data_IF_742088147875
#
_entry.id   IF_742088147875
#
_cell.length_a   1.000
_cell.length_b   1.000
_cell.length_c   1.000
_cell.angle_alpha   90.00
_cell.angle_beta   90.00
_cell.angle_gamma   90.00
#
_symmetry.space_group_name_H-M   'P 1'
#
loop_
_entity.id
_entity.type
_entity.pdbx_description
1 polymer ?
#
# COMPACT_ATOMS: atom_id res chain seq x y z
N UNK A 1 18.27 -72.98 11.64
CA UNK A 1 18.23 -72.51 10.21
C UNK A 1 17.61 -70.81 11.10
N UNK A 2 19.02 -70.17 10.91
CA UNK A 2 18.84 -68.58 11.12
C UNK A 2 18.86 -67.86 9.88
N UNK A 3 17.71 -66.98 9.56
CA UNK A 3 17.38 -65.91 8.50
C UNK A 3 17.85 -64.64 8.79
N UNK A 4 19.41 -64.76 8.43
CA UNK A 4 20.14 -62.62 8.21
C UNK A 4 19.17 -62.33 7.55
N UNK A 5 18.34 -60.96 8.02
CA UNK A 5 17.42 -60.18 7.46
C UNK A 5 18.66 -59.16 7.61
N UNK A 6 18.93 -58.41 6.26
CA UNK A 6 19.67 -57.32 5.52
C UNK A 6 18.99 -56.24 5.70
N UNK A 7 18.94 -55.43 6.73
CA UNK A 7 18.30 -54.09 6.91
C UNK A 7 18.84 -53.21 5.73
N UNK A 8 18.55 -52.68 4.82
CA UNK A 8 18.69 -52.00 3.73
C UNK A 8 18.52 -50.34 4.43
N UNK A 9 19.72 -49.87 4.95
CA UNK A 9 19.42 -48.39 5.48
C UNK A 9 19.50 -47.38 3.98
N UNK A 10 18.01 -46.82 3.76
CA UNK A 10 18.41 -46.08 2.56
C UNK A 10 19.15 -44.34 3.62
N UNK A 11 20.33 -44.08 3.03
CA UNK A 11 20.31 -42.58 3.36
C UNK A 11 20.08 -42.39 2.90
N UNK A 12 18.79 -41.07 3.12
CA UNK A 12 18.29 -39.84 2.20
C UNK A 12 19.06 -38.95 2.34
N UNK A 13 20.12 -39.05 1.83
CA UNK A 13 20.70 -37.38 1.87
C UNK A 13 19.55 -36.35 1.62
N UNK A 14 19.04 -35.76 2.28
CA UNK A 14 18.49 -34.19 2.44
C UNK A 14 19.23 -33.26 1.99
N UNK A 15 19.20 -33.12 0.52
CA UNK A 15 19.71 -31.82 -0.32
C UNK A 15 18.78 -30.65 0.62
N UNK A 16 19.29 -29.88 1.55
CA UNK A 16 18.64 -28.73 2.05
C UNK A 16 19.50 -27.73 0.75
N UNK A 17 17.97 -27.36 -0.46
CA UNK A 17 18.83 -26.75 -1.36
C UNK A 17 18.28 -25.41 -0.13
N UNK A 18 19.54 -24.61 -0.16
CA UNK A 18 18.91 -22.64 0.66
C UNK A 18 18.06 -22.20 -0.20
N UNK A 19 16.83 -22.28 0.25
CA UNK A 19 15.64 -21.01 -0.20
C UNK A 19 16.24 -19.81 0.59
N UNK A 20 17.18 -19.41 1.15
CA UNK A 20 17.36 -18.18 1.74
C UNK A 20 17.84 -17.49 0.85
N UNK A 21 18.49 -17.80 -0.57
CA UNK A 21 19.08 -16.66 -1.66
C UNK A 21 17.86 -15.59 -1.74
N UNK A 22 16.63 -16.57 -2.13
CA UNK A 22 15.58 -15.17 -3.15
C UNK A 22 14.65 -14.52 -1.57
N UNK A 23 14.47 -15.19 -0.73
CA UNK A 23 13.74 -14.17 0.73
C UNK A 23 14.65 -13.21 1.16
N UNK A 24 16.18 -13.15 1.52
CA UNK A 24 16.94 -11.98 1.62
C UNK A 24 16.46 -10.67 0.49
N UNK A 25 16.64 -11.04 -0.67
CA UNK A 25 16.06 -9.78 -1.53
C UNK A 25 14.89 -9.30 -1.18
N UNK A 26 14.30 -10.14 -0.93
CA UNK A 26 12.90 -9.26 -0.85
C UNK A 26 12.72 -8.45 0.64
N UNK A 27 13.11 -8.96 1.69
CA UNK A 27 13.67 -8.58 3.04
C UNK A 27 14.42 -7.06 3.10
N UNK A 28 15.52 -7.35 2.57
CA UNK A 28 15.88 -6.28 1.89
C UNK A 28 15.55 -5.43 1.75
N UNK A 29 14.76 -5.29 0.71
CA UNK A 29 14.15 -4.67 -0.34
C UNK A 29 13.43 -3.66 0.77
N UNK A 30 12.25 -4.47 1.56
CA UNK A 30 11.44 -4.15 2.54
C UNK A 30 11.23 -3.08 3.41
N UNK A 31 12.71 -3.81 3.99
CA UNK A 31 13.26 -2.72 5.04
C UNK A 31 13.43 -1.86 4.67
N UNK A 32 14.80 -1.72 3.91
CA UNK A 32 14.93 -0.28 3.37
C UNK A 32 13.73 0.87 2.31
N UNK A 33 13.31 -0.01 2.18
CA UNK A 33 11.98 1.02 2.05
C UNK A 33 10.87 1.28 2.96
N UNK A 34 10.80 0.84 4.31
CA UNK A 34 10.56 1.13 5.28
C UNK A 34 11.12 2.52 6.19
N UNK A 35 12.28 2.15 6.07
CA UNK A 35 13.22 3.04 6.48
C UNK A 35 13.39 3.90 6.00
N UNK A 36 13.51 4.24 4.47
CA UNK A 36 13.14 5.67 3.60
C UNK A 36 11.88 6.33 4.12
N UNK A 37 10.61 5.50 4.18
CA UNK A 37 9.25 5.81 4.26
C UNK A 37 9.51 6.89 6.18
N UNK A 38 10.20 6.31 6.55
CA UNK A 38 9.56 7.42 7.73
C UNK A 38 10.85 7.96 8.07
N UNK A 39 11.77 8.18 7.27
CA UNK A 39 12.76 8.91 7.21
C UNK A 39 11.99 10.11 6.19
N UNK A 40 11.13 10.54 5.51
CA UNK A 40 10.30 11.10 4.98
C UNK A 40 9.46 12.05 6.15
N UNK A 41 8.61 11.00 6.70
CA UNK A 41 7.63 11.15 7.55
C UNK A 41 8.26 12.05 8.83
N UNK A 42 9.55 12.01 9.15
CA UNK A 42 10.18 12.54 10.09
C UNK A 42 10.64 13.91 9.53
N UNK A 43 11.38 13.88 8.29
CA UNK A 43 11.65 15.17 7.38
C UNK A 43 10.59 16.20 7.35
N UNK A 44 9.38 15.80 6.88
CA UNK A 44 8.20 16.97 6.34
C UNK A 44 7.51 16.79 8.07
N UNK A 45 7.73 16.27 9.35
CA UNK A 45 6.95 16.35 10.43
C UNK A 45 5.55 15.67 10.37
N UNK A 46 5.12 14.51 9.84
CA UNK A 46 3.98 14.14 9.53
C UNK A 46 3.48 13.16 10.84
N UNK A 47 2.52 13.37 11.42
CA UNK A 47 1.94 12.70 12.25
C UNK A 47 0.64 12.20 12.26
N UNK A 48 0.29 10.83 11.88
CA UNK A 48 -0.64 10.49 11.52
C UNK A 48 -1.75 10.17 12.64
N UNK A 49 -1.76 10.62 13.77
CA UNK A 49 -2.37 10.40 14.84
C UNK A 49 -3.28 11.95 15.15
N UNK A 50 -1.95 13.34 14.75
CA UNK A 50 -2.73 14.71 14.63
C UNK A 50 -3.26 15.00 13.59
N UNK A 51 -3.27 14.54 12.20
CA UNK A 51 -3.33 14.58 10.85
C UNK A 51 -4.65 14.77 11.15
N UNK A 52 -5.15 16.27 10.13
CA UNK A 52 -6.65 16.56 9.68
C UNK A 52 -6.77 16.39 8.73
N UNK A 53 -8.06 15.67 8.09
CA UNK A 53 -8.60 15.88 6.31
C UNK A 53 -9.51 16.84 6.07
N UNK A 54 -8.83 17.81 5.89
CA UNK A 54 -10.05 19.19 5.22
C UNK A 54 -10.56 18.79 3.69
N UNK A 55 -11.24 19.78 3.38
CA UNK A 55 -12.47 19.48 2.56
C UNK A 55 -12.62 20.32 1.48
N UNK A 56 -12.23 20.93 0.19
CA UNK A 56 -11.99 22.02 -0.50
C UNK A 56 -13.37 21.30 -1.57
N UNK A 57 -14.84 22.08 -1.80
CA UNK A 57 -15.55 21.76 -2.67
C UNK A 57 -15.05 22.85 -4.08
N UNK A 58 -15.11 21.55 -4.79
CA UNK A 58 -14.84 22.10 -6.51
C UNK A 58 -16.55 22.52 -7.20
N UNK A 59 -17.20 21.37 -6.97
CA UNK A 59 -18.38 21.51 -7.96
C UNK A 59 -19.66 20.32 -6.80
N UNK A 60 -20.57 19.92 -7.50
CA UNK A 60 -21.71 19.41 -6.16
C UNK A 60 -20.98 18.08 -6.41
N UNK A 61 -20.42 17.61 -7.52
CA UNK A 61 -20.30 15.96 -6.90
C UNK A 61 -18.37 15.78 -7.10
N UNK A 62 -17.60 17.13 -6.96
CA UNK A 62 -16.06 16.70 -7.07
C UNK A 62 -15.45 17.73 -5.73
N UNK A 63 -14.80 16.99 -4.73
CA UNK A 63 -14.14 17.65 -3.53
C UNK A 63 -12.85 17.10 -3.57
N UNK A 64 -11.73 17.78 -2.73
CA UNK A 64 -11.05 17.56 -2.75
C UNK A 64 -10.33 17.36 -1.14
N UNK A 65 -9.94 16.82 -1.22
CA UNK A 65 -9.27 16.69 0.20
C UNK A 65 -8.03 16.57 0.58
N UNK A 66 -7.44 17.44 1.91
CA UNK A 66 -6.21 17.57 1.94
C UNK A 66 -5.93 16.76 3.35
N UNK A 67 -4.79 16.30 3.53
CA UNK A 67 -4.24 15.42 4.34
C UNK A 67 -2.69 15.39 4.82
N UNK A 68 -2.05 14.41 4.90
CA UNK A 68 -0.79 14.15 4.64
C UNK A 68 -0.27 13.91 3.42
N UNK A 69 0.65 14.04 2.61
CA UNK A 69 1.05 14.02 1.73
C UNK A 69 0.62 14.38 0.20
N UNK A 70 -0.17 13.32 -0.71
CA UNK A 70 -0.75 13.50 -1.44
C UNK A 70 -1.98 14.50 -1.51
N UNK A 71 -3.08 14.90 -2.40
CA UNK A 71 -4.10 15.46 -2.14
C UNK A 71 -5.20 14.22 -2.74
N UNK A 72 -6.53 14.04 -2.25
CA UNK A 72 -7.06 13.16 -3.11
C UNK A 72 -8.55 14.09 -3.51
N UNK A 73 -8.46 13.56 -4.76
CA UNK A 73 -9.92 13.73 -5.45
C UNK A 73 -11.04 13.15 -5.45
N UNK A 74 -11.85 13.75 -4.99
CA UNK A 74 -13.08 12.42 -4.24
C UNK A 74 -14.57 13.08 -5.06
N UNK A 75 -15.05 12.32 -6.37
CA UNK A 75 -16.13 12.30 -7.12
C UNK A 75 -17.14 11.45 -6.51
N UNK A 76 -18.27 11.91 -5.69
CA UNK A 76 -19.13 11.15 -5.39
C UNK A 76 -20.78 11.66 -6.01
N UNK A 77 -21.37 10.14 -6.69
CA UNK A 77 -22.52 10.97 -7.12
C UNK A 77 -23.67 9.14 -7.08
N UNK A 78 -24.67 9.67 -7.97
CA UNK A 78 -25.61 8.34 -7.70
C UNK A 78 -24.92 7.47 -8.48
N UNK A 79 -23.98 7.16 -9.27
CA UNK A 79 -22.80 6.28 -9.10
C UNK A 79 -22.60 5.44 -8.99
N UNK A 80 -21.90 6.33 -7.28
CA UNK A 80 -21.21 5.47 -6.61
C UNK A 80 -20.10 6.95 -5.98
N UNK A 81 -18.86 6.00 -5.43
CA UNK A 81 -17.24 6.67 -5.27
C UNK A 81 -16.72 6.33 -5.75
N UNK A 82 -15.78 7.34 -6.70
CA UNK A 82 -14.69 7.35 -7.55
C UNK A 82 -13.42 7.82 -6.43
N UNK A 83 -12.33 7.84 -5.84
CA UNK A 83 -11.81 8.83 -5.91
C UNK A 83 -9.95 8.51 -6.83
N UNK A 84 -9.37 10.20 -6.89
CA UNK A 84 -8.12 9.82 -7.47
C UNK A 84 -7.11 10.01 -6.35
N UNK A 85 -6.16 9.03 -6.37
CA UNK A 85 -5.04 8.66 -4.75
C UNK A 85 -6.36 8.41 -3.81
N UNK A 86 -5.10 8.38 -2.57
CA UNK A 86 -5.73 7.50 -1.22
C UNK A 86 -5.12 7.63 0.14
N UNK A 87 -3.53 8.58 -0.17
CA UNK A 87 -2.69 8.54 0.87
C UNK A 87 -2.15 7.19 1.67
N UNK A 88 -2.21 7.34 2.53
CA UNK A 88 -1.88 6.29 3.82
C UNK A 88 -2.92 5.77 4.28
N UNK A 89 -2.44 4.46 4.40
CA UNK A 89 -4.02 3.16 4.98
C UNK A 89 -4.28 3.74 6.89
N UNK A 90 -3.18 4.28 7.11
CA UNK A 90 -3.21 5.48 8.95
C UNK A 90 -4.10 5.95 8.99
N UNK A 91 -4.48 6.84 7.44
CA UNK A 91 -5.91 7.93 7.37
C UNK A 91 -6.89 7.21 6.99
N UNK A 92 -7.41 5.92 6.71
CA UNK A 92 -7.94 5.33 6.13
C UNK A 92 -10.06 6.03 7.09
N UNK A 93 -9.70 5.90 8.07
CA UNK A 93 -10.99 6.38 8.81
C UNK A 93 -11.18 8.03 9.03
N UNK A 94 -10.03 8.57 9.19
CA UNK A 94 -10.53 9.71 8.12
C UNK A 94 -10.50 10.80 7.54
N UNK A 95 -9.98 9.71 6.04
CA UNK A 95 -10.74 9.96 5.27
C UNK A 95 -12.10 9.52 4.39
N UNK A 96 -12.65 8.04 5.20
CA UNK A 96 -13.78 7.73 5.28
C UNK A 96 -15.08 8.51 5.42
N UNK A 97 -14.31 9.36 6.99
CA UNK A 97 -14.89 10.07 7.58
C UNK A 97 -15.50 11.50 6.37
N UNK A 98 -14.44 11.93 6.14
CA UNK A 98 -14.57 13.19 4.41
C UNK A 98 -15.36 12.89 3.56
N UNK A 99 -15.52 11.94 3.29
CA UNK A 99 -15.94 10.85 1.93
C UNK A 99 -17.28 10.71 2.69
N UNK A 100 -18.14 10.86 3.89
CA UNK A 100 -19.22 10.44 4.41
C UNK A 100 -19.65 12.19 4.33
N UNK A 101 -19.09 12.99 4.76
CA UNK A 101 -19.56 14.62 4.97
C UNK A 101 -20.00 15.10 3.28
N UNK A 102 -19.34 14.27 2.42
CA UNK A 102 -19.75 14.98 0.94
C UNK A 102 -20.74 13.65 0.46
N UNK A 103 -21.47 13.26 1.11
CA UNK A 103 -22.74 11.82 0.20
C UNK A 103 -22.11 10.72 -0.04
N UNK A 104 -20.34 10.44 0.24
CA UNK A 104 -20.12 8.90 -0.54
C UNK A 104 -20.60 8.06 1.10
N UNK A 105 -21.04 6.80 0.50
CA UNK A 105 -20.50 5.67 1.88
C UNK A 105 -19.43 4.68 1.79
N UNK A 106 -19.14 4.25 0.76
CA UNK A 106 -18.04 3.72 0.42
C UNK A 106 -17.64 3.82 -1.00
N UNK A 107 -16.00 3.67 -0.98
CA UNK A 107 -15.37 4.09 -1.82
C UNK A 107 -15.60 2.85 -3.21
N UNK A 108 -16.15 2.88 -4.13
CA UNK A 108 -16.32 2.00 -5.41
C UNK A 108 -15.32 1.92 -6.51
N UNK A 109 -14.70 2.44 -6.58
CA UNK A 109 -12.85 2.80 -7.60
C UNK A 109 -11.88 3.81 -6.65
N UNK A 110 -10.88 3.56 -7.15
CA UNK A 110 -9.75 4.11 -6.78
C UNK A 110 -9.07 4.24 -8.10
N UNK A 111 -8.54 5.38 -8.21
CA UNK A 111 -7.27 5.82 -9.40
C UNK A 111 -6.47 6.05 -8.96
N UNK A 112 -5.15 5.04 -8.83
CA UNK A 112 -3.97 5.68 -8.37
C UNK A 112 -3.13 6.43 -9.45
N UNK A 113 -2.97 7.83 -9.50
CA UNK A 113 -2.10 8.29 -10.52
C UNK A 113 -0.46 8.30 -10.21
N UNK A 114 -0.08 8.39 -9.79
CA UNK A 114 1.23 7.47 -9.47
C UNK A 114 1.61 6.58 -8.63
N UNK A 115 2.69 5.64 -8.47
CA UNK A 115 2.87 4.91 -7.43
C UNK A 115 3.58 5.32 -5.65
N UNK A 116 4.05 6.55 -5.66
CA UNK A 116 4.44 7.08 -4.67
C UNK A 116 3.81 6.58 -3.24
N UNK A 117 4.18 6.41 -2.45
CA UNK A 117 3.34 5.91 -0.96
C UNK A 117 2.30 6.82 -0.29
N UNK A 118 3.01 7.99 -0.17
CA UNK A 118 1.88 8.90 -0.14
C UNK A 118 0.56 9.58 -1.44
N UNK A 119 0.41 8.43 -2.13
CA UNK A 119 -1.36 8.70 -3.39
C UNK A 119 -1.27 7.35 -3.08
N UNK A 120 -0.58 6.45 -2.90
CA UNK A 120 -1.48 4.87 -3.54
C UNK A 120 -0.96 3.92 -2.10
N UNK A 121 -0.16 4.16 -1.04
CA UNK A 121 -0.50 3.36 0.20
C UNK A 121 -1.84 2.80 0.67
N UNK A 122 -2.38 3.50 0.51
CA UNK A 122 -4.19 3.78 1.05
C UNK A 122 -4.67 2.20 0.51
N UNK A 123 -4.40 1.59 -0.42
CA UNK A 123 -4.74 0.72 -1.38
C UNK A 123 -4.68 -0.50 -0.44
N UNK A 124 -3.69 -0.57 0.39
CA UNK A 124 -3.46 -1.08 1.82
C UNK A 124 -4.75 -1.46 2.25
N UNK A 125 -5.69 -0.60 2.62
CA UNK A 125 -6.82 -0.74 3.79
C UNK A 125 -7.71 -0.87 3.03
N UNK A 126 -8.12 0.29 1.45
CA UNK A 126 -9.11 0.07 1.24
C UNK A 126 -9.53 -0.78 0.04
N UNK A 127 -8.64 -1.64 -0.68
CA UNK A 127 -8.91 -2.83 -1.04
C UNK A 127 -9.10 -4.09 -0.40
N UNK A 128 -9.24 -4.20 0.79
CA UNK A 128 -9.54 -5.00 1.87
C UNK A 128 -11.43 -4.57 2.02
N UNK A 129 -11.59 -3.68 1.44
CA UNK A 129 -13.40 -3.28 1.49
C UNK A 129 -14.01 -3.08 0.51
N UNK A 130 -13.52 -3.88 -0.50
CA UNK A 130 -14.05 -4.42 -2.05
C UNK A 130 -13.80 -3.23 -2.93
N UNK A 131 -13.23 -2.12 -3.06
CA UNK A 131 -12.98 -0.84 -3.85
C UNK A 131 -11.96 -1.39 -5.15
N UNK A 132 -11.99 -1.19 -6.07
CA UNK A 132 -11.67 -1.58 -7.43
C UNK A 132 -10.66 -0.68 -7.55
N UNK A 133 -9.22 -1.07 -7.31
CA UNK A 133 -8.13 -0.10 -7.64
C UNK A 133 -7.48 -0.18 -9.37
N UNK A 134 -7.59 0.86 -9.77
CA UNK A 134 -7.36 0.86 -11.40
C UNK A 134 -5.96 1.98 -11.22
N UNK A 135 -5.29 1.40 -11.66
CA UNK A 135 -3.48 2.32 -12.10
C UNK A 135 -2.83 2.13 -13.03
N UNK A 136 -1.87 2.69 -13.93
CA UNK A 136 -1.07 2.31 -15.00
C UNK A 136 -0.08 0.97 -14.71
N UNK A 137 0.33 0.33 -15.73
CA UNK A 137 0.74 -0.94 -15.47
C UNK A 137 2.60 -0.72 -15.08
N UNK A 138 2.71 0.12 -15.39
CA UNK A 138 3.75 0.57 -14.80
C UNK A 138 3.91 1.35 -12.91
N UNK A 139 3.28 1.93 -13.02
CA UNK A 139 2.55 2.43 -11.30
C UNK A 139 2.49 0.99 -10.20
N UNK A 140 1.44 -0.12 -11.09
CA UNK A 140 1.37 -1.64 -10.54
C UNK A 140 2.84 -2.01 -10.20
N UNK A 141 3.60 -2.26 -11.09
CA UNK A 141 4.91 -3.12 -11.40
C UNK A 141 5.78 -2.34 -10.27
N UNK A 142 5.54 -0.76 -9.48
CA UNK A 142 6.52 -0.72 -8.77
C UNK A 142 5.65 -0.03 -7.86
N UNK A 143 4.18 -0.58 -7.60
CA UNK A 143 3.57 -0.90 -5.89
C UNK A 143 3.62 -2.13 -5.32
N UNK A 144 3.83 -3.09 -6.36
CA UNK A 144 4.34 -4.32 -6.13
C UNK A 144 5.87 -4.79 -5.89
N UNK A 145 6.53 -4.15 -6.24
CA UNK A 145 8.32 -4.34 -6.39
C UNK A 145 8.58 -3.34 -5.83
N UNK A 146 8.69 -3.05 -3.90
CA UNK A 146 8.74 -1.97 -3.68
C UNK A 146 10.41 -1.26 -3.66
N UNK A 147 10.69 0.10 -4.05
CA UNK A 147 11.66 0.74 -4.06
C UNK A 147 12.25 1.26 -3.29
N UNK A 148 13.69 0.96 -3.11
CA UNK A 148 14.10 2.00 -1.70
C UNK A 148 13.76 3.09 -2.24
N UNK A 149 13.50 4.10 -1.26
CA UNK A 149 13.02 5.81 -0.83
C UNK A 149 14.19 6.06 -0.32
N UNK A 150 15.14 6.76 -1.66
CA UNK A 150 16.06 7.56 -1.81
C UNK A 150 15.73 9.08 -1.56
N UNK A 151 15.92 9.45 -0.12
CA UNK A 151 15.69 11.25 0.20
C UNK A 151 16.62 11.61 -0.96
N UNK A 152 16.59 12.68 -1.80
CA UNK A 152 17.45 13.02 -3.07
C UNK A 152 18.54 13.94 -2.10
N UNK A 153 19.70 13.81 -2.20
CA UNK A 153 20.84 14.46 -1.39
C UNK A 153 20.67 15.36 -2.30
N UNK A 154 20.60 16.57 -2.25
CA UNK A 154 20.84 17.57 -3.09
C UNK A 154 21.74 18.19 -2.50
#
# INVERSE_FOLDING_TARGET
>A
MKKNVYGIVLLIASISFSINAFTGHHSEGKESYQEGQQAVLDAFGWDFEKAEITIEKINENNHVLFGLGGNILVNSGKDGVLIVDDQFPQLKDKIMRAIRQVGGKKIDYIVNSHWHFDHAEGNLAFGKTGSKIIAHENSRYMMINPQPINLVSV
#
